data_IF_191200802510
#
_entry.id   IF_191200802510
#
_cell.length_a   1.000
_cell.length_b   1.000
_cell.length_c   1.000
_cell.angle_alpha   90.00
_cell.angle_beta   90.00
_cell.angle_gamma   90.00
#
_symmetry.space_group_name_H-M   'P 1'
#
loop_
_entity.id
_entity.type
_entity.pdbx_description
1 polymer ?
#
# COMPACT_ATOMS: atom_id res chain seq x y z
N UNK A 1 -32.59 23.96 9.05
CA UNK A 1 -31.74 23.97 10.38
C UNK A 1 -30.12 23.93 9.71
N UNK A 2 -29.46 24.64 9.24
CA UNK A 2 -28.22 24.62 9.05
C UNK A 2 -26.95 23.81 9.86
N UNK A 3 -26.71 22.70 10.00
CA UNK A 3 -25.66 21.97 10.20
C UNK A 3 -24.47 22.72 9.59
N UNK A 4 -23.81 23.65 10.62
CA UNK A 4 -22.71 24.10 10.32
C UNK A 4 -21.76 22.52 10.63
N UNK A 5 -21.15 22.23 9.79
CA UNK A 5 -20.57 20.65 9.84
C UNK A 5 -18.80 21.56 10.12
N UNK A 6 -18.69 21.51 11.63
CA UNK A 6 -17.67 21.44 11.89
C UNK A 6 -16.28 21.31 11.43
N UNK A 7 -15.74 22.49 10.56
CA UNK A 7 -14.53 21.56 9.72
C UNK A 7 -13.63 21.21 10.88
N UNK A 8 -13.06 20.16 10.59
CA UNK A 8 -11.98 19.33 11.76
C UNK A 8 -10.55 20.67 11.76
N UNK A 9 -10.41 20.47 13.04
CA UNK A 9 -8.95 21.73 13.55
C UNK A 9 -7.97 21.00 12.50
N UNK A 10 -7.51 22.11 11.75
CA UNK A 10 -6.57 21.75 10.94
C UNK A 10 -4.93 22.45 11.72
N UNK A 11 -3.69 21.81 11.40
CA UNK A 11 -2.60 22.30 11.70
C UNK A 11 -1.85 22.62 11.08
N UNK A 12 -1.23 23.34 10.70
CA UNK A 12 -0.30 23.65 9.83
C UNK A 12 1.06 22.86 9.66
N UNK A 13 1.37 22.09 9.02
CA UNK A 13 2.72 21.21 9.20
C UNK A 13 2.90 21.05 7.83
N UNK A 14 4.48 21.68 7.31
CA UNK A 14 5.27 21.66 6.31
C UNK A 14 6.32 20.37 6.43
N UNK A 15 5.61 19.12 6.10
CA UNK A 15 6.26 17.68 5.85
C UNK A 15 6.42 17.23 4.47
N UNK A 16 6.68 16.68 4.14
CA UNK A 16 7.43 15.57 3.42
C UNK A 16 6.33 13.91 3.35
N UNK A 17 6.20 14.02 1.90
CA UNK A 17 5.72 12.79 2.16
C UNK A 17 5.87 11.97 0.36
N UNK A 18 5.26 10.71 0.01
CA UNK A 18 4.10 9.61 -0.59
C UNK A 18 3.60 9.83 -1.00
N UNK A 19 3.12 9.63 -2.34
CA UNK A 19 1.59 9.38 -3.09
C UNK A 19 2.08 8.45 -3.78
N UNK A 20 1.27 7.14 -4.06
CA UNK A 20 1.20 5.87 -5.19
C UNK A 20 0.57 6.43 -6.27
N UNK A 21 0.65 6.78 -7.66
CA UNK A 21 -0.25 7.12 -8.07
C UNK A 21 -0.10 6.64 -9.60
N UNK A 22 -0.89 5.94 -10.39
CA UNK A 22 -0.77 5.70 -11.72
C UNK A 22 0.55 4.76 -11.65
N UNK A 23 0.97 4.13 -10.75
CA UNK A 23 2.10 2.92 -10.96
C UNK A 23 3.29 3.46 -10.35
N UNK A 24 3.44 4.52 -9.64
CA UNK A 24 4.63 5.26 -9.44
C UNK A 24 4.42 6.55 -8.18
N UNK A 25 5.97 6.14 -7.81
CA UNK A 25 5.50 7.24 -6.43
C UNK A 25 5.81 8.40 -6.69
N UNK A 26 4.32 9.46 -6.17
CA UNK A 26 5.06 11.08 -6.48
C UNK A 26 5.27 11.47 -5.29
N UNK A 27 6.24 12.27 -5.15
CA UNK A 27 6.69 13.43 -3.50
C UNK A 27 5.49 14.03 -3.98
N UNK A 28 5.19 14.55 -2.63
CA UNK A 28 4.44 15.39 -2.08
C UNK A 28 4.65 16.13 -1.18
N UNK A 29 4.38 17.33 -0.80
CA UNK A 29 4.60 18.33 0.21
C UNK A 29 3.22 18.79 0.81
N UNK A 30 3.05 18.12 2.30
CA UNK A 30 2.09 18.49 3.40
C UNK A 30 2.09 20.07 3.31
N UNK A 31 0.93 20.69 3.28
CA UNK A 31 0.83 21.73 4.23
C UNK A 31 0.29 22.19 5.29
N UNK A 32 -0.72 21.66 5.34
CA UNK A 32 -1.69 21.34 6.90
C UNK A 32 -2.45 19.57 6.76
N UNK A 33 -2.60 19.11 8.30
CA UNK A 33 -2.99 18.02 8.45
C UNK A 33 -4.31 18.46 9.29
N UNK A 34 -5.05 17.34 9.51
CA UNK A 34 -6.65 17.37 10.14
C UNK A 34 -6.48 15.78 10.78
N UNK A 35 -7.45 15.58 11.66
CA UNK A 35 -7.57 14.35 11.74
C UNK A 35 -8.18 12.98 10.82
N UNK A 36 -8.79 13.73 9.73
CA UNK A 36 -9.25 13.06 8.62
C UNK A 36 -8.91 13.63 7.31
N UNK A 37 -7.73 13.94 7.19
CA UNK A 37 -6.63 13.95 5.85
C UNK A 37 -5.85 14.99 5.90
N UNK A 38 -5.64 15.44 4.77
CA UNK A 38 -4.28 16.64 4.66
C UNK A 38 -4.86 17.33 3.43
N UNK A 39 -4.12 18.09 3.37
CA UNK A 39 -3.50 19.13 2.19
C UNK A 39 -2.22 19.45 1.48
N UNK A 40 -1.68 18.37 0.67
CA UNK A 40 -1.03 18.09 -0.17
C UNK A 40 -0.42 18.94 -1.21
N UNK A 41 0.87 19.28 -1.67
CA UNK A 41 0.81 19.95 -2.81
C UNK A 41 2.14 18.62 -3.39
N UNK A 42 1.61 18.65 -4.72
CA UNK A 42 2.29 17.78 -5.28
C UNK A 42 3.65 18.16 -6.10
N UNK A 43 4.75 17.37 -5.52
CA UNK A 43 6.10 17.91 -6.18
C UNK A 43 6.57 17.23 -7.24
N UNK A 44 5.39 17.55 -8.77
CA UNK A 44 6.10 17.11 -9.96
C UNK A 44 7.50 18.01 -10.24
N UNK A 45 8.28 16.86 -10.15
CA UNK A 45 9.43 17.46 -11.39
C UNK A 45 9.09 17.20 -12.42
N UNK A 46 8.14 16.90 -13.58
CA UNK A 46 8.09 16.45 -14.43
C UNK A 46 7.44 17.69 -15.68
N UNK A 47 7.26 17.77 -16.95
CA UNK A 47 7.28 18.80 -17.95
C UNK A 47 5.59 19.79 -17.59
N UNK A 48 5.47 20.44 -18.23
CA UNK A 48 3.85 20.71 -18.19
C UNK A 48 2.72 20.32 -18.89
N UNK A 49 3.58 18.98 -19.87
CA UNK A 49 2.66 18.49 -19.83
C UNK A 49 2.15 17.21 -19.25
N UNK A 50 3.01 16.63 -18.45
CA UNK A 50 2.74 15.23 -17.49
C UNK A 50 1.78 16.25 -16.19
N UNK A 51 2.03 17.27 -15.93
CA UNK A 51 1.27 17.91 -15.03
C UNK A 51 -0.37 17.95 -15.65
N UNK A 52 -0.68 18.12 -16.57
CA UNK A 52 -2.35 18.37 -17.30
C UNK A 52 -2.61 16.56 -17.18
N UNK A 53 -1.63 15.83 -17.32
CA UNK A 53 -2.22 14.30 -17.24
C UNK A 53 -2.86 13.65 -15.89
N UNK A 54 -1.55 13.57 -14.93
CA UNK A 54 -1.44 14.00 -13.64
C UNK A 54 -2.85 14.28 -12.91
N UNK A 55 -3.25 15.78 -12.97
CA UNK A 55 -4.74 16.51 -12.94
C UNK A 55 -5.55 16.04 -13.23
N UNK A 56 -5.92 15.44 -14.79
CA UNK A 56 -6.79 15.00 -15.11
C UNK A 56 -6.94 13.43 -14.66
N UNK A 57 -6.12 12.71 -14.84
CA UNK A 57 -6.03 11.12 -13.74
C UNK A 57 -6.76 11.39 -12.77
N UNK A 58 -6.68 12.67 -11.38
CA UNK A 58 -7.20 13.03 -10.76
C UNK A 58 -8.55 13.14 -10.00
N UNK A 59 -8.85 14.12 -11.47
CA UNK A 59 -10.21 14.57 -11.45
C UNK A 59 -11.44 13.77 -11.09
N UNK A 60 -11.12 12.11 -11.16
CA UNK A 60 -11.89 11.03 -10.42
C UNK A 60 -11.34 11.02 -8.79
N UNK A 61 -13.01 10.80 -8.18
CA UNK A 61 -12.36 10.20 -6.93
C UNK A 61 -11.94 8.87 -6.93
N UNK A 62 -10.29 9.25 -6.98
CA UNK A 62 -9.20 8.30 -6.79
C UNK A 62 -8.79 7.48 -5.60
N UNK A 63 -8.85 6.40 -5.11
CA UNK A 63 -8.43 6.17 -3.76
C UNK A 63 -6.80 5.65 -3.98
N UNK A 64 -5.83 6.41 -3.64
CA UNK A 64 -4.31 6.38 -3.99
C UNK A 64 -4.00 6.19 -2.53
N UNK A 65 -2.45 5.22 -2.58
CA UNK A 65 -1.95 4.71 -1.60
C UNK A 65 -0.86 6.69 -1.01
N UNK A 66 -0.81 6.74 0.41
CA UNK A 66 -0.29 7.71 0.92
C UNK A 66 0.95 7.31 1.29
N UNK A 67 2.12 7.88 2.12
CA UNK A 67 3.06 7.47 2.86
C UNK A 67 3.90 9.03 3.71
N UNK A 68 3.85 9.07 4.68
CA UNK A 68 4.03 10.39 5.49
C UNK A 68 5.46 9.74 6.78
N UNK A 69 6.74 9.70 6.05
CA UNK A 69 7.80 8.71 6.86
C UNK A 69 7.91 9.66 8.47
N UNK A 70 7.58 10.63 8.23
CA UNK A 70 8.04 12.06 9.38
C UNK A 70 6.60 11.55 10.91
N UNK A 71 5.73 11.50 10.36
CA UNK A 71 4.73 11.23 10.59
C UNK A 71 4.47 9.46 11.56
N UNK A 72 5.12 8.49 10.75
CA UNK A 72 5.52 7.21 10.69
C UNK A 72 3.99 6.59 10.02
N UNK A 73 3.17 7.22 8.94
CA UNK A 73 1.52 6.97 8.65
C UNK A 73 1.86 6.37 7.30
N UNK A 74 1.33 5.68 6.60
CA UNK A 74 0.49 5.20 5.24
C UNK A 74 -0.79 4.33 5.27
N UNK A 75 -1.55 4.83 4.21
CA UNK A 75 -2.70 3.72 3.77
C UNK A 75 -3.40 4.47 2.74
N UNK A 76 -4.29 4.40 2.75
CA UNK A 76 -5.34 4.54 1.67
C UNK A 76 -6.05 5.87 2.19
N UNK A 77 -6.20 6.97 1.09
CA UNK A 77 -6.34 8.16 0.93
C UNK A 77 -7.69 8.50 -0.10
N UNK A 78 -8.34 8.57 -0.55
CA UNK A 78 -9.19 9.58 -1.13
C UNK A 78 -9.13 10.61 -1.93
N UNK A 79 -8.88 11.03 -3.25
CA UNK A 79 -8.48 12.16 -3.55
C UNK A 79 -9.74 13.01 -3.70
N UNK A 80 -10.21 14.09 -2.98
CA UNK A 80 -11.96 14.74 -2.81
C UNK A 80 -11.79 15.74 -3.58
N UNK A 81 -10.78 16.63 -3.78
CA UNK A 81 -10.55 17.74 -4.03
C UNK A 81 -8.95 18.17 -4.73
N UNK A 82 -9.16 18.63 -6.53
CA UNK A 82 -7.87 18.67 -6.85
C UNK A 82 -8.21 20.05 -7.47
N UNK A 83 -6.71 21.16 -7.04
CA UNK A 83 -6.92 22.63 -7.79
C UNK A 83 -5.59 22.73 -8.63
N UNK A 84 -5.63 23.55 -8.82
CA UNK A 84 -3.87 24.26 -9.74
C UNK A 84 -3.76 26.08 -9.30
N UNK A 85 -2.83 25.78 -8.28
CA UNK A 85 -2.40 27.27 -8.01
C UNK A 85 -0.80 27.27 -8.15
N UNK A 86 -0.85 28.35 -9.04
CA UNK A 86 0.41 28.99 -9.44
C UNK A 86 1.51 27.78 -10.51
N UNK A 87 1.03 27.25 -11.21
CA UNK A 87 1.54 25.89 -11.94
C UNK A 87 1.73 24.65 -10.83
N UNK A 88 1.39 24.90 -9.58
CA UNK A 88 1.40 23.34 -8.55
C UNK A 88 0.08 23.07 -8.53
N UNK A 89 -0.33 21.55 -8.46
CA UNK A 89 -1.36 20.89 -8.37
C UNK A 89 -1.36 20.36 -6.97
N UNK A 90 -2.33 21.19 -6.72
CA UNK A 90 -3.16 20.77 -4.65
C UNK A 90 -3.72 19.83 -4.53
N UNK A 91 -3.50 19.06 -3.81
CA UNK A 91 -4.72 17.89 -3.45
C UNK A 91 -5.20 17.55 -2.18
N UNK A 92 -6.66 17.94 -1.75
CA UNK A 92 -7.01 18.01 -0.94
C UNK A 92 -7.32 16.00 -0.84
N UNK A 93 -7.07 15.48 0.57
CA UNK A 93 -6.93 13.88 0.34
C UNK A 93 -7.72 13.85 2.10
N UNK A 94 -8.75 12.78 1.69
CA UNK A 94 -9.52 12.16 2.53
C UNK A 94 -8.91 10.78 3.18
N UNK A 95 -8.58 10.71 4.52
CA UNK A 95 -8.26 9.52 5.52
C UNK A 95 -9.15 8.66 4.97
N UNK A 96 -9.15 7.38 4.36
CA UNK A 96 -9.59 6.07 4.17
C UNK A 96 -9.55 4.59 4.70
N UNK A 97 -8.24 4.14 5.20
CA UNK A 97 -7.59 3.15 6.07
C UNK A 97 -6.41 3.43 6.17
N UNK A 98 -5.77 4.76 6.96
CA UNK A 98 -4.55 4.87 6.96
C UNK A 98 -4.14 4.32 9.13
N UNK A 99 -2.52 4.24 8.88
CA UNK A 99 -2.00 2.75 10.00
C UNK A 99 -0.93 3.73 10.45
N UNK A 100 -1.09 4.28 11.99
CA UNK A 100 -0.18 4.90 12.68
C UNK A 100 0.61 3.73 12.79
N UNK A 101 2.34 4.78 13.07
CA UNK A 101 3.07 3.98 14.01
C UNK A 101 4.41 2.98 13.04
N UNK A 102 4.27 3.01 11.44
CA UNK A 102 5.17 1.88 10.89
C UNK A 102 6.35 1.80 11.12
N UNK A 103 6.94 2.45 12.29
CA UNK A 103 8.35 2.30 12.62
C UNK A 103 8.12 1.53 14.45
N UNK A 104 7.18 1.31 14.89
CA UNK A 104 6.59 0.45 15.75
C UNK A 104 7.20 -1.02 15.67
N UNK A 105 8.75 -0.63 16.10
CA UNK A 105 9.96 -2.00 16.08
C UNK A 105 9.29 -2.74 17.26
N UNK A 106 8.29 -3.20 17.75
CA UNK A 106 7.82 -4.23 18.74
C UNK A 106 7.01 -5.10 17.49
N UNK A 107 6.55 -4.87 16.33
CA UNK A 107 6.13 -5.88 16.12
C UNK A 107 6.79 -5.85 14.53
N UNK A 108 8.06 -6.21 14.31
CA UNK A 108 9.05 -6.62 13.20
C UNK A 108 9.04 -6.58 11.35
N UNK A 109 7.82 -5.48 11.25
CA UNK A 109 7.98 -5.72 10.12
C UNK A 109 7.91 -4.68 8.91
N UNK A 110 8.97 -4.87 8.39
CA UNK A 110 9.63 -3.25 7.51
C UNK A 110 8.76 -2.93 6.21
N UNK A 111 7.83 -3.25 5.55
CA UNK A 111 7.31 -2.85 4.44
C UNK A 111 6.04 -2.62 4.36
N UNK A 112 5.07 -1.30 3.91
CA UNK A 112 4.03 -1.02 4.05
C UNK A 112 2.98 -2.09 2.74
N UNK A 113 1.75 -2.39 2.92
CA UNK A 113 1.04 -3.60 2.98
C UNK A 113 -0.53 -3.13 2.54
N UNK A 114 -0.37 -3.16 1.08
CA UNK A 114 -2.10 -3.02 0.35
C UNK A 114 -2.83 -3.86 0.36
N UNK A 115 -4.49 -3.86 0.97
CA UNK A 115 -5.14 -5.09 0.74
C UNK A 115 -5.94 -5.32 -0.63
N UNK A 116 -5.33 -6.55 -1.11
CA UNK A 116 -4.96 -6.56 -2.21
C UNK A 116 -5.69 -8.41 -3.17
N UNK A 117 -6.67 -8.43 -2.31
CA UNK A 117 -7.37 -9.62 -2.77
C UNK A 117 -7.50 -10.02 -4.15
N UNK A 118 -6.85 -11.89 -4.12
CA UNK A 118 -7.39 -11.88 -5.68
C UNK A 118 -6.70 -13.47 -5.32
N UNK A 119 -7.05 -14.33 -6.24
CA UNK A 119 -6.47 -16.17 -6.40
C UNK A 119 -5.06 -15.99 -7.05
N UNK A 120 -4.43 -17.12 -6.73
CA UNK A 120 -2.90 -17.32 -6.93
C UNK A 120 -3.10 -18.91 -5.99
N UNK A 121 -1.83 -19.60 -6.87
CA UNK A 121 -1.56 -20.99 -6.65
C UNK A 121 -0.33 -21.25 -6.02
N UNK A 122 -0.18 -22.16 -4.91
CA UNK A 122 1.19 -22.21 -4.32
C UNK A 122 1.27 -23.78 -3.78
N UNK A 123 2.54 -24.08 -4.03
CA UNK A 123 2.71 -25.67 -4.36
C UNK A 123 2.73 -25.63 -2.50
N UNK A 124 2.66 -27.05 -1.98
CA UNK A 124 2.61 -27.36 -0.51
C UNK A 124 2.20 -28.39 -0.59
N UNK A 125 3.01 -29.67 0.38
CA UNK A 125 3.17 -30.84 0.44
C UNK A 125 3.09 -31.63 -1.56
N UNK A 126 3.58 -31.27 -2.05
CA UNK A 126 3.86 -31.78 -3.23
C UNK A 126 2.62 -31.60 -4.29
N UNK A 127 1.82 -30.64 -3.74
CA UNK A 127 0.44 -30.21 -4.49
C UNK A 127 0.18 -28.37 -4.64
N UNK A 128 -0.65 -28.74 -5.46
CA UNK A 128 -0.56 -27.00 -5.97
C UNK A 128 -2.11 -26.65 -5.56
N UNK A 129 -2.05 -25.87 -4.57
CA UNK A 129 -3.33 -25.21 -3.49
C UNK A 129 -3.56 -24.07 -4.14
N UNK A 130 -4.78 -23.40 -4.38
CA UNK A 130 -5.58 -21.94 -4.49
C UNK A 130 -5.51 -21.59 -3.13
N UNK A 131 -5.38 -20.40 -3.33
CA UNK A 131 -4.99 -19.55 -2.31
C UNK A 131 -5.84 -18.44 -2.84
N UNK A 132 -6.31 -17.37 -1.36
CA UNK A 132 -7.24 -15.82 -1.57
C UNK A 132 -5.70 -14.96 -1.04
N UNK A 133 -5.26 -14.16 -1.88
CA UNK A 133 -4.45 -12.96 -1.10
C UNK A 133 -4.92 -12.72 -0.49
N UNK A 134 -4.78 -11.81 0.71
CA UNK A 134 -5.56 -11.33 1.47
C UNK A 134 -4.59 -9.29 1.32
N UNK A 135 -3.15 -9.47 1.65
CA UNK A 135 -2.37 -8.18 1.50
C UNK A 135 -1.36 -8.74 0.72
N UNK A 136 -0.61 -7.61 0.10
CA UNK A 136 0.35 -8.06 -0.44
C UNK A 136 1.85 -6.44 0.15
N UNK A 137 2.78 -7.15 0.40
CA UNK A 137 3.92 -5.79 0.58
C UNK A 137 5.46 -5.92 -0.65
N UNK A 138 6.32 -5.38 -0.86
CA UNK A 138 7.50 -5.38 -1.51
C UNK A 138 8.18 -6.66 -1.02
N UNK A 139 8.09 -7.12 0.28
CA UNK A 139 8.90 -8.25 0.81
C UNK A 139 8.13 -9.48 0.92
N UNK A 140 6.72 -9.46 0.59
CA UNK A 140 5.96 -10.70 0.81
C UNK A 140 4.14 -10.55 0.36
N UNK A 141 4.00 -11.73 1.07
CA UNK A 141 2.01 -11.97 1.06
C UNK A 141 1.45 -12.51 1.72
N UNK A 142 0.53 -12.01 2.75
CA UNK A 142 -0.47 -13.28 2.94
C UNK A 142 -1.58 -13.80 2.17
N UNK A 143 -1.72 -14.75 2.55
CA UNK A 143 -2.63 -15.40 1.83
C UNK A 143 -3.37 -16.43 2.72
N UNK A 144 -4.38 -16.79 2.34
CA UNK A 144 -6.24 -17.78 2.93
C UNK A 144 -5.92 -19.50 1.87
N UNK A 145 -5.82 -19.93 2.30
CA UNK A 145 -6.58 -21.48 1.94
C UNK A 145 -7.50 -21.46 2.38
N UNK A 146 -8.40 -22.42 1.64
CA UNK A 146 -9.91 -22.67 2.01
C UNK A 146 -9.31 -24.22 3.20
N UNK A 147 -8.68 -24.78 2.74
CA UNK A 147 -8.39 -26.20 3.71
C UNK A 147 -7.40 -25.48 4.46
N UNK A 148 -7.50 -26.50 5.59
CA UNK A 148 -6.21 -26.92 6.83
C UNK A 148 -5.12 -27.61 6.23
N UNK A 149 -3.72 -26.59 6.19
CA UNK A 149 -2.44 -27.15 5.42
C UNK A 149 -1.65 -27.04 6.56
N UNK A 150 -1.00 -28.52 6.97
CA UNK A 150 0.38 -28.40 7.99
C UNK A 150 1.31 -27.80 7.45
N UNK A 151 2.19 -26.91 7.52
CA UNK A 151 3.32 -26.75 6.56
C UNK A 151 4.46 -26.09 7.76
N UNK A 152 5.33 -26.38 8.13
CA UNK A 152 6.48 -25.63 8.72
C UNK A 152 6.84 -24.12 8.36
N UNK A 153 6.69 -23.16 9.85
CA UNK A 153 7.35 -22.08 8.84
C UNK A 153 9.21 -21.95 8.93
N UNK A 154 9.59 -21.38 7.80
CA UNK A 154 10.97 -21.86 7.44
C UNK A 154 10.54 -22.82 5.84
N UNK A 155 9.89 -23.17 5.72
CA UNK A 155 9.84 -24.33 4.51
C UNK A 155 9.47 -22.80 3.12
N UNK A 156 10.63 -23.29 2.02
CA UNK A 156 10.47 -22.52 0.56
C UNK A 156 9.78 -23.42 -0.62
N UNK A 157 9.25 -22.74 -0.93
CA UNK A 157 7.98 -23.32 -1.60
C UNK A 157 8.09 -22.32 -3.47
N UNK A 158 7.47 -22.72 -4.13
CA UNK A 158 7.22 -21.92 -5.75
C UNK A 158 5.43 -21.46 -5.23
N UNK A 159 5.52 -20.25 -5.57
CA UNK A 159 4.00 -19.75 -6.03
C UNK A 159 3.74 -18.89 -7.22
N UNK A 160 2.75 -18.95 -7.41
CA UNK A 160 1.83 -17.74 -8.51
C UNK A 160 0.72 -16.89 -7.68
N UNK A 161 0.94 -15.32 -8.27
CA UNK A 161 -0.40 -14.60 -7.98
C UNK A 161 -0.65 -13.75 -9.49
N UNK A 162 -1.24 -14.22 -10.33
CA UNK A 162 -1.40 -13.58 -11.54
C UNK A 162 -1.98 -12.37 -11.44
N UNK A 163 -2.62 -11.65 -10.31
CA UNK A 163 -2.87 -10.23 -10.71
C UNK A 163 -2.01 -9.43 -10.34
N UNK A 164 -0.83 -9.90 -9.86
CA UNK A 164 0.33 -8.80 -10.48
C UNK A 164 1.96 -9.22 -10.91
N UNK A 165 0.77 -10.36 -11.49
CA UNK A 165 1.60 -11.50 -12.18
C UNK A 165 3.49 -11.61 -11.99
N UNK A 166 3.11 -12.13 -10.36
CA UNK A 166 3.60 -12.34 -9.99
C UNK A 166 4.44 -14.24 -9.81
N UNK A 167 5.27 -14.44 -9.66
CA UNK A 167 5.72 -15.91 -9.82
C UNK A 167 7.55 -15.93 -8.83
N UNK A 168 7.62 -17.16 -8.35
CA UNK A 168 8.96 -17.37 -8.06
C UNK A 168 8.94 -18.16 -6.59
N UNK A 169 10.37 -18.04 -5.90
CA UNK A 169 9.72 -19.04 -4.81
C UNK A 169 9.35 -17.81 -3.64
N UNK A 170 9.17 -18.46 -2.33
CA UNK A 170 8.84 -17.68 -1.36
C UNK A 170 8.66 -18.79 -0.27
N UNK A 171 8.82 -18.21 0.72
CA UNK A 171 9.28 -18.98 2.18
C UNK A 171 7.82 -18.47 3.25
N UNK A 172 6.82 -19.56 3.74
CA UNK A 172 6.34 -19.55 5.02
C UNK A 172 7.25 -18.80 5.99
N UNK A 173 6.78 -17.87 6.57
CA UNK A 173 6.98 -17.41 7.87
C UNK A 173 6.54 -17.48 9.10
N UNK A 174 4.65 -17.83 8.80
CA UNK A 174 3.72 -18.19 9.84
C UNK A 174 2.63 -18.88 9.10
N UNK A 175 1.90 -19.05 10.02
CA UNK A 175 1.01 -20.15 9.55
C UNK A 175 0.01 -19.98 10.79
N UNK A 176 -1.44 -20.24 10.38
CA UNK A 176 -2.63 -19.61 11.05
C UNK A 176 -3.46 -20.70 10.58
N UNK A 177 -4.10 -21.83 11.59
CA UNK A 177 -5.10 -22.74 11.59
C UNK A 177 -6.50 -21.27 11.88
N UNK A 178 -7.48 -21.21 11.12
CA UNK A 178 -8.51 -20.62 11.14
C UNK A 178 -9.63 -21.52 12.08
N UNK A 179 -10.74 -20.93 12.50
CA UNK A 179 -11.82 -22.21 13.73
C UNK A 179 -12.57 -22.67 12.60
N UNK A 180 -12.75 -21.96 11.74
CA UNK A 180 -14.05 -22.11 10.46
C UNK A 180 -13.73 -23.27 9.64
N UNK A 181 -11.87 -24.09 9.30
CA UNK A 181 -11.58 -24.60 9.09
C UNK A 181 -11.00 -23.64 7.60
N UNK A 182 -9.53 -24.48 7.55
CA UNK A 182 -8.71 -22.81 6.42
C UNK A 182 -7.33 -22.51 7.41
N UNK A 183 -6.69 -22.16 6.21
CA UNK A 183 -5.31 -21.39 6.69
C UNK A 183 -4.58 -19.91 5.93
N UNK A 184 -4.55 -19.47 7.68
CA UNK A 184 -4.27 -17.90 7.31
C UNK A 184 -2.19 -18.19 7.22
N UNK A 185 -1.71 -17.83 6.00
CA UNK A 185 0.07 -17.39 6.43
C UNK A 185 0.30 -16.25 5.48
N UNK A 186 1.69 -16.24 6.39
CA UNK A 186 2.89 -15.22 5.43
C UNK A 186 3.77 -15.55 4.77
N UNK A 187 3.55 -14.75 4.17
CA UNK A 187 5.10 -15.61 2.99
C UNK A 187 5.89 -14.45 2.75
N UNK A 188 7.14 -14.59 2.94
CA UNK A 188 8.34 -13.71 2.12
C UNK A 188 8.85 -13.97 1.03
N UNK A 189 9.24 -12.96 0.01
CA UNK A 189 9.27 -13.01 -1.46
C UNK A 189 11.06 -14.04 -1.00
N UNK A 190 11.28 -14.73 -1.79
CA UNK A 190 12.96 -15.42 -1.19
C UNK A 190 13.19 -15.11 -3.06
N UNK A 191 12.94 -15.35 -4.20
CA UNK A 191 13.56 -15.21 -5.45
C UNK A 191 12.26 -14.96 -6.04
N UNK A 192 12.10 -13.42 -6.84
CA UNK A 192 10.88 -13.29 -7.73
C UNK A 192 11.80 -13.04 -9.28
N UNK A 193 10.76 -13.48 -9.72
CA UNK A 193 11.29 -13.80 -11.48
C UNK A 193 11.23 -12.27 -11.82
N UNK A 194 10.70 -11.10 -11.41
CA UNK A 194 10.33 -10.12 -11.44
C UNK A 194 11.25 -9.21 -10.23
N UNK A 195 11.84 -8.72 -10.50
CA UNK A 195 12.67 -7.72 -9.41
C UNK A 195 11.56 -6.54 -8.92
N UNK A 196 10.51 -6.04 -9.20
CA UNK A 196 9.75 -4.91 -8.75
C UNK A 196 8.37 -5.63 -8.70
N UNK A 197 7.49 -5.38 -7.95
CA UNK A 197 6.36 -5.76 -6.95
C UNK A 197 5.13 -4.57 -8.06
N UNK A 198 4.84 -4.44 -9.34
CA UNK A 198 4.46 -3.38 -9.95
C UNK A 198 3.11 -3.01 -9.31
N UNK A 199 2.28 -1.96 -9.08
CA UNK A 199 1.08 -1.67 -8.08
C UNK A 199 1.32 -1.70 -7.01
N UNK A 200 2.56 -1.57 -6.38
CA UNK A 200 2.77 -1.66 -5.14
C UNK A 200 3.82 -0.68 -4.65
N UNK A 201 3.35 0.21 -3.33
CA UNK A 201 4.43 1.33 -3.28
C UNK A 201 5.63 0.60 -2.61
N UNK A 202 6.58 1.01 -2.50
CA UNK A 202 8.07 0.74 -2.11
C UNK A 202 8.45 1.48 -0.73
N UNK A 203 7.80 2.58 -0.32
CA UNK A 203 7.71 3.21 1.08
C UNK A 203 8.88 3.49 2.11
N UNK A 204 9.29 1.86 2.02
CA UNK A 204 10.53 1.71 3.26
C UNK A 204 11.78 1.19 2.67
N UNK A 205 11.99 1.20 1.24
CA UNK A 205 13.10 1.35 0.63
C UNK A 205 13.68 2.15 0.61
N UNK A 206 13.13 3.66 0.52
CA UNK A 206 13.92 4.55 0.43
C UNK A 206 14.23 5.10 1.79
N UNK A 207 14.68 4.57 2.61
CA UNK A 207 15.80 4.61 3.97
C UNK A 207 17.16 3.90 3.92
N UNK A 208 17.82 3.63 3.00
CA UNK A 208 18.92 3.07 3.08
C UNK A 208 19.80 3.61 1.31
N UNK A 209 19.92 5.01 1.38
CA UNK A 209 21.12 5.39 0.67
C UNK A 209 22.21 6.66 1.26
#
# INVERSE_FOLDING_TARGET
MNSMLLRPYRKNLTTHGLIYLAGEEQPITIKNISITGVLAQLNSKVGKNDIKTIFNTLLGSTVIDLYLPEMRLAGEVEVIRVDMEDDHIMLALEFKNVTYDINDLLYKRKAYRKNLPGPGHILLNGTYLEYSAVNVSVDGIMIRLAESVNVEPGTVTVFEFKRLELEGEIKVVWVEHLSEGGTLMGLQYVHMEKSTVKGIPEFARLQTA
#
